data_IF_681140064780
#
_entry.id   IF_681140064780
#
_cell.length_a   1.000
_cell.length_b   1.000
_cell.length_c   1.000
_cell.angle_alpha   90.00
_cell.angle_beta   90.00
_cell.angle_gamma   90.00
#
_symmetry.space_group_name_H-M   'P 1'
#
loop_
_entity.id
_entity.type
_entity.pdbx_description
1 polymer ?
#
# COMPACT_ATOMS: atom_id res chain seq x y z
N UNK A 1 31.97 5.45 -1.24
CA UNK A 1 31.29 3.79 -1.17
C UNK A 1 29.99 4.74 -1.25
N UNK A 2 28.77 5.09 -2.34
CA UNK A 2 27.68 5.51 -2.14
C UNK A 2 26.77 4.59 -1.24
N UNK A 3 27.14 4.90 0.25
CA UNK A 3 25.38 4.20 0.82
C UNK A 3 24.33 4.72 0.19
N UNK A 4 24.05 3.33 -0.76
CA UNK A 4 22.79 3.83 -1.26
C UNK A 4 21.56 3.57 -0.16
N UNK A 5 20.93 4.70 0.21
CA UNK A 5 19.64 5.30 0.68
C UNK A 5 18.49 4.50 0.30
N UNK A 6 17.85 3.61 1.43
CA UNK A 6 17.39 2.94 0.82
C UNK A 6 15.74 3.92 1.13
N UNK A 7 15.01 3.57 -0.50
CA UNK A 7 14.47 4.46 -0.74
C UNK A 7 13.05 4.22 0.89
N UNK A 8 12.23 5.73 1.12
CA UNK A 8 11.79 5.92 2.53
C UNK A 8 10.44 4.80 2.97
N UNK A 9 10.20 4.52 1.62
CA UNK A 9 9.18 3.13 1.41
C UNK A 9 9.48 1.70 1.96
N UNK A 10 10.72 1.67 1.22
CA UNK A 10 11.27 0.67 2.03
C UNK A 10 11.81 0.15 3.64
N UNK A 11 11.44 1.01 3.94
CA UNK A 11 11.68 1.24 5.75
C UNK A 11 10.64 1.23 6.40
N UNK A 12 9.90 0.25 5.62
CA UNK A 12 8.61 -0.16 6.83
C UNK A 12 8.12 -1.71 6.83
N UNK A 13 7.92 -2.58 8.07
CA UNK A 13 7.57 -3.54 8.41
C UNK A 13 6.11 -4.03 7.65
N UNK A 14 5.87 -4.98 7.37
CA UNK A 14 4.07 -5.12 6.83
C UNK A 14 4.19 -6.79 8.14
N UNK A 15 5.12 -7.87 7.58
CA UNK A 15 5.19 -8.48 8.74
C UNK A 15 6.00 -8.98 9.88
N UNK A 16 6.05 -9.28 10.99
CA UNK A 16 7.07 -10.04 11.88
C UNK A 16 7.01 -11.33 11.77
N UNK A 17 7.85 -11.96 12.04
CA UNK A 17 8.09 -13.37 12.62
C UNK A 17 7.97 -13.49 13.81
N UNK A 18 7.23 -14.14 14.45
CA UNK A 18 6.65 -14.95 15.97
C UNK A 18 7.68 -15.46 16.53
N UNK A 19 7.61 -16.69 15.25
CA UNK A 19 8.74 -18.38 15.75
C UNK A 19 9.82 -18.03 15.09
N UNK A 20 11.14 -17.81 15.92
CA UNK A 20 12.51 -17.96 15.11
C UNK A 20 12.94 -18.87 14.81
N UNK A 21 12.81 -20.46 14.79
CA UNK A 21 12.99 -21.53 14.91
C UNK A 21 13.09 -21.88 13.76
N UNK A 22 12.92 -20.93 12.54
CA UNK A 22 13.39 -21.43 11.27
C UNK A 22 13.95 -20.12 10.07
N UNK A 23 15.57 -20.24 10.09
CA UNK A 23 16.44 -19.43 9.04
C UNK A 23 15.53 -18.55 8.68
N UNK A 24 14.16 -17.48 8.67
CA UNK A 24 13.72 -16.84 7.95
C UNK A 24 14.07 -15.67 8.46
N UNK A 25 14.04 -14.50 7.23
CA UNK A 25 13.67 -13.12 8.12
C UNK A 25 12.88 -12.55 9.13
N UNK A 26 13.18 -12.20 10.00
CA UNK A 26 12.78 -11.48 10.99
C UNK A 26 11.19 -10.44 11.18
N UNK A 27 11.07 -10.03 10.03
CA UNK A 27 10.78 -8.89 9.40
C UNK A 27 10.24 -9.01 7.60
N UNK A 28 9.10 -8.84 7.04
CA UNK A 28 8.88 -8.57 5.67
C UNK A 28 8.74 -7.32 5.24
N UNK A 29 9.59 -6.82 4.46
CA UNK A 29 9.19 -5.31 3.97
C UNK A 29 7.27 -5.37 3.39
N UNK A 30 6.92 -3.95 3.87
CA UNK A 30 5.73 -3.67 3.55
C UNK A 30 5.28 -3.62 2.60
N UNK A 31 5.82 -2.50 1.69
CA UNK A 31 5.89 -2.35 0.34
C UNK A 31 6.04 -3.87 -0.74
N UNK A 32 6.89 -4.83 -0.40
CA UNK A 32 7.36 -6.43 -0.84
C UNK A 32 5.83 -7.15 -0.30
N UNK A 33 5.05 -7.29 0.59
CA UNK A 33 3.94 -7.06 0.60
C UNK A 33 3.03 -7.06 0.72
N UNK A 34 2.85 -5.67 0.51
CA UNK A 34 1.89 -5.08 -0.85
C UNK A 34 1.72 -6.16 -1.76
N UNK A 35 2.74 -5.55 -2.60
CA UNK A 35 2.93 -6.33 -4.05
C UNK A 35 3.20 -7.33 -4.50
N UNK A 36 3.14 -8.35 -3.31
CA UNK A 36 2.89 -10.35 -3.15
C UNK A 36 0.92 -10.12 -2.90
N UNK A 37 0.75 -9.45 -2.35
CA UNK A 37 -1.04 -9.60 -1.78
C UNK A 37 -1.56 -8.91 -3.42
N UNK A 38 -1.22 -8.11 -4.15
CA UNK A 38 -1.29 -7.44 -5.32
C UNK A 38 -1.27 -8.38 -7.28
N UNK A 39 -0.06 -9.32 -6.94
CA UNK A 39 0.36 -10.54 -7.45
C UNK A 39 -0.63 -11.53 -7.65
N UNK A 40 -0.94 -12.12 -6.01
CA UNK A 40 -2.16 -12.24 -5.85
C UNK A 40 -3.51 -12.42 -6.28
N UNK A 41 -3.71 -10.81 -6.43
CA UNK A 41 -5.47 -10.32 -6.64
C UNK A 41 -5.15 -10.56 -7.81
N UNK A 42 -3.61 -9.87 -8.98
CA UNK A 42 -3.70 -9.69 -10.22
C UNK A 42 -4.07 -11.35 -11.05
N UNK A 43 -3.54 -12.62 -10.31
CA UNK A 43 -3.47 -13.49 -11.03
C UNK A 43 -5.24 -14.13 -10.33
N UNK A 44 -6.05 -14.13 -9.36
CA UNK A 44 -7.23 -14.71 -9.24
C UNK A 44 -8.27 -13.81 -10.25
N UNK A 45 -7.90 -13.00 -10.61
CA UNK A 45 -8.70 -12.33 -11.76
C UNK A 45 -8.25 -12.62 -12.88
N UNK A 46 -7.35 -12.58 -13.69
CA UNK A 46 -6.55 -13.26 -14.94
C UNK A 46 -7.13 -14.52 -15.05
N UNK A 47 -7.12 -15.54 -14.02
CA UNK A 47 -7.72 -16.65 -14.29
C UNK A 47 -8.81 -17.19 -14.03
N UNK A 48 -9.59 -15.90 -13.60
CA UNK A 48 -11.20 -16.06 -13.42
C UNK A 48 -11.64 -17.10 -11.78
N UNK A 49 -10.31 -17.09 -11.08
CA UNK A 49 -10.75 -17.99 -9.66
C UNK A 49 -11.70 -17.40 -9.09
N UNK A 50 -12.45 -18.05 -8.90
CA UNK A 50 -14.45 -18.20 -7.64
C UNK A 50 -15.04 -16.87 -8.64
N UNK A 51 -14.83 -17.34 -9.97
CA UNK A 51 -15.30 -16.43 -10.72
C UNK A 51 -15.44 -15.08 -10.48
N UNK A 52 -14.31 -14.42 -10.05
CA UNK A 52 -14.16 -13.07 -9.95
C UNK A 52 -14.11 -11.78 -11.00
N UNK A 53 -13.54 -12.23 -12.06
CA UNK A 53 -13.47 -11.40 -13.40
C UNK A 53 -14.61 -11.34 -13.72
N UNK A 54 -15.54 -12.42 -13.70
CA UNK A 54 -17.32 -12.07 -14.01
C UNK A 54 -17.72 -11.38 -12.49
N UNK A 55 -17.63 -11.52 -11.81
CA UNK A 55 -18.27 -10.82 -10.66
C UNK A 55 -17.99 -8.92 -11.30
N UNK A 56 -16.32 -8.74 -11.46
CA UNK A 56 -15.65 -7.25 -11.75
C UNK A 56 -16.75 -6.60 -12.89
N UNK A 57 -16.93 -7.29 -14.17
CA UNK A 57 -18.01 -7.57 -15.08
C UNK A 57 -19.13 -6.74 -15.02
N UNK A 58 -19.68 -7.35 -13.45
CA UNK A 58 -20.98 -6.96 -13.53
C UNK A 58 -21.35 -5.47 -12.68
N UNK A 59 -19.71 -5.26 -12.21
CA UNK A 59 -19.70 -3.99 -11.33
C UNK A 59 -19.01 -2.94 -12.64
N UNK A 60 -19.51 -3.12 -13.76
CA UNK A 60 -18.33 -2.42 -15.04
C UNK A 60 -17.37 -2.41 -15.15
N UNK A 61 -16.78 -3.52 -14.59
CA UNK A 61 -14.87 -2.91 -14.72
C UNK A 61 -14.43 -4.04 -15.96
N UNK A 62 -14.47 -4.12 -16.69
CA UNK A 62 -13.78 -4.73 -17.41
C UNK A 62 -12.08 -4.83 -17.93
N UNK A 63 -12.31 -5.92 -19.15
CA UNK A 63 -11.06 -6.25 -19.66
C UNK A 63 -9.56 -6.18 -18.71
N UNK A 64 -8.72 -6.06 -19.74
CA UNK A 64 -7.76 -5.60 -19.25
C UNK A 64 -7.20 -4.79 -17.59
N UNK A 65 -8.29 -3.91 -17.29
CA UNK A 65 -7.87 -3.05 -16.63
C UNK A 65 -8.65 -4.10 -15.41
N UNK A 66 -9.48 -4.57 -15.35
CA UNK A 66 -9.83 -5.36 -13.93
C UNK A 66 -8.80 -6.00 -13.10
N UNK A 67 -7.61 -6.66 -13.93
CA UNK A 67 -6.77 -7.20 -13.34
C UNK A 67 -5.87 -6.09 -12.68
N UNK A 68 -5.79 -4.87 -13.79
CA UNK A 68 -4.53 -4.20 -13.12
C UNK A 68 -5.29 -3.37 -11.76
N UNK A 69 -6.75 -2.79 -12.02
CA UNK A 69 -7.58 -2.28 -10.90
C UNK A 69 -7.57 -3.16 -9.64
N UNK A 70 -7.93 -4.52 -9.73
CA UNK A 70 -7.95 -5.27 -8.12
C UNK A 70 -5.96 -5.09 -7.76
N UNK A 71 -5.07 -5.29 -8.56
CA UNK A 71 -3.62 -5.24 -8.05
C UNK A 71 -3.74 -3.94 -7.71
N UNK A 72 -3.76 -2.75 -8.07
CA UNK A 72 -4.14 -1.65 -7.76
C UNK A 72 -4.21 -1.77 -6.13
N UNK A 73 -5.46 -1.67 -5.78
CA UNK A 73 -6.04 -1.78 -4.36
C UNK A 73 -6.04 -3.13 -3.64
N UNK A 74 -5.63 -3.87 -4.27
CA UNK A 74 -4.39 -5.05 -3.25
C UNK A 74 -3.04 -4.61 -2.67
N UNK A 75 -2.76 -3.68 -3.64
CA UNK A 75 -1.52 -3.18 -3.44
C UNK A 75 -1.53 -2.06 -2.35
N UNK A 76 -2.80 -1.52 -1.86
CA UNK A 76 -3.14 -0.34 -0.71
C UNK A 76 -3.70 -0.34 0.32
N UNK A 77 -3.92 -2.02 0.18
CA UNK A 77 -4.64 -2.79 1.17
C UNK A 77 -4.20 -2.01 2.52
N UNK A 78 -2.77 -2.42 3.06
CA UNK A 78 -2.47 -1.99 4.21
C UNK A 78 -1.50 -0.86 4.50
N UNK A 79 -2.27 -0.28 3.61
CA UNK A 79 -1.44 1.37 4.00
C UNK A 79 -1.28 2.24 5.19
N UNK A 80 -2.28 1.63 5.86
CA UNK A 80 -2.27 2.25 7.30
C UNK A 80 -1.00 1.56 8.03
N UNK A 81 -0.36 0.89 7.67
CA UNK A 81 1.05 0.61 8.43
C UNK A 81 1.67 1.23 8.03
N UNK A 82 2.13 2.15 7.21
CA UNK A 82 3.05 3.25 7.01
C UNK A 82 3.09 4.21 8.18
N UNK A 83 1.87 4.22 9.05
CA UNK A 83 1.76 4.63 10.27
C UNK A 83 2.77 4.72 11.08
N UNK A 84 3.09 5.56 11.33
CA UNK A 84 4.46 5.56 13.02
C UNK A 84 3.87 4.76 14.33
N UNK A 85 2.85 5.00 14.46
CA UNK A 85 1.93 4.44 15.48
C UNK A 85 2.06 3.11 15.02
N UNK A 86 1.59 2.73 13.88
CA UNK A 86 1.47 1.05 13.80
C UNK A 86 2.76 0.46 14.13
N UNK A 87 3.99 0.92 13.50
CA UNK A 87 5.22 0.36 13.35
C UNK A 87 5.70 0.36 14.62
N UNK A 88 4.95 0.81 15.78
CA UNK A 88 5.44 0.48 16.93
C UNK A 88 5.55 -0.82 18.03
N UNK A 89 4.21 -1.40 16.88
CA UNK A 89 3.95 -2.88 17.32
C UNK A 89 5.35 -4.06 17.37
N UNK A 90 6.35 -3.76 16.65
CA UNK A 90 8.03 -4.32 16.99
C UNK A 90 8.40 -3.52 16.39
N UNK A 91 10.13 -3.64 17.34
CA UNK A 91 11.01 -3.20 17.03
C UNK A 91 12.54 -3.60 16.38
N UNK A 92 13.17 -3.83 15.62
CA UNK A 92 14.54 -3.94 14.88
C UNK A 92 15.30 -2.89 15.15
N UNK A 93 15.93 -2.69 16.30
CA UNK A 93 16.84 -1.56 16.58
C UNK A 93 18.12 -1.89 15.51
N UNK A 94 18.44 -3.06 15.15
CA UNK A 94 19.65 -2.99 14.28
C UNK A 94 19.53 -2.77 12.48
N UNK A 95 18.13 -2.75 12.36
CA UNK A 95 17.22 -2.78 11.11
C UNK A 95 17.01 -1.55 10.41
N UNK A 96 17.60 -0.87 9.19
CA UNK A 96 17.70 0.40 8.79
C UNK A 96 15.99 0.61 8.40
N UNK A 97 15.21 0.21 9.65
CA UNK A 97 13.50 0.55 9.68
C UNK A 97 13.23 1.78 9.99
N UNK A 98 12.22 2.24 9.92
CA UNK A 98 11.39 3.84 10.74
C UNK A 98 11.42 3.78 12.45
N UNK A 99 12.16 4.58 12.88
CA UNK A 99 11.83 4.49 14.45
C UNK A 99 10.90 4.71 14.96
N UNK A 100 10.42 4.52 16.02
CA UNK A 100 9.42 4.75 17.06
C UNK A 100 9.11 6.28 17.20
N UNK A 101 8.22 6.94 17.18
CA UNK A 101 8.14 8.55 16.99
C UNK A 101 7.44 8.54 18.45
N UNK A 102 7.89 9.24 19.56
CA UNK A 102 7.63 9.91 20.92
C UNK A 102 6.16 10.48 20.69
N UNK A 103 5.21 10.26 22.08
CA UNK A 103 4.02 10.82 21.58
C UNK A 103 3.08 10.36 20.75
N UNK A 104 3.16 9.46 19.70
CA UNK A 104 2.28 9.01 18.72
C UNK A 104 1.85 7.52 19.16
N UNK A 105 0.26 7.54 19.74
CA UNK A 105 -0.40 6.42 19.92
C UNK A 105 -0.64 5.19 19.13
N UNK A 106 -0.37 4.12 19.35
CA UNK A 106 -0.79 3.00 18.60
C UNK A 106 -1.85 2.42 18.79
N UNK A 107 -3.15 2.87 19.08
CA UNK A 107 -4.45 2.44 19.59
C UNK A 107 -5.53 1.76 18.25
N UNK A 108 -5.23 2.30 17.33
CA UNK A 108 -5.88 2.39 16.02
C UNK A 108 -5.50 1.17 15.24
N UNK A 109 -6.35 0.05 15.03
CA UNK A 109 -5.77 -0.49 13.93
C UNK A 109 -5.42 -0.08 12.77
N UNK A 110 -4.87 -0.58 11.84
CA UNK A 110 -4.12 -0.49 10.55
C UNK A 110 -5.02 -1.02 9.21
N UNK A 111 -6.15 -1.28 9.78
CA UNK A 111 -7.23 -1.24 8.74
C UNK A 111 -8.39 -0.14 8.48
N UNK A 112 -8.60 0.25 10.19
CA UNK A 112 -8.95 1.60 10.44
C UNK A 112 -7.75 3.37 9.99
N UNK A 113 -6.60 2.63 10.36
CA UNK A 113 -6.11 4.49 9.56
C UNK A 113 -6.04 4.25 7.95
N UNK A 114 -5.78 2.79 7.81
CA UNK A 114 -6.13 3.12 5.89
C UNK A 114 -7.35 3.65 5.51
N UNK A 115 -8.37 2.91 5.84
CA UNK A 115 -9.39 3.66 5.74
C UNK A 115 -9.84 5.17 5.88
N UNK A 116 -9.20 5.48 7.01
CA UNK A 116 -9.66 6.87 7.23
C UNK A 116 -8.86 8.04 6.48
N UNK A 117 -7.51 7.00 5.88
CA UNK A 117 -6.24 7.98 4.76
C UNK A 117 -7.25 7.74 3.42
N UNK A 118 -7.95 7.37 2.65
CA UNK A 118 -8.18 6.91 2.15
C UNK A 118 -9.95 7.80 1.93
N UNK A 119 -10.41 8.25 3.00
CA UNK A 119 -11.46 9.34 3.04
C UNK A 119 -11.20 10.39 2.64
N UNK A 120 -10.07 10.70 3.34
CA UNK A 120 -8.84 12.54 3.08
C UNK A 120 -8.99 12.45 1.80
N UNK A 121 -8.25 10.96 1.22
CA UNK A 121 -7.64 11.15 -0.55
C UNK A 121 -9.12 11.51 -1.07
N UNK A 122 -10.05 10.48 -1.18
CA UNK A 122 -11.11 10.76 -1.62
C UNK A 122 -12.19 12.06 -1.54
N UNK A 123 -12.42 12.36 -0.22
CA UNK A 123 -12.44 14.11 -0.22
C UNK A 123 -11.39 15.00 -0.66
N UNK A 124 -10.61 15.03 -0.98
CA UNK A 124 -9.47 15.87 -1.22
C UNK A 124 -9.51 16.04 -3.22
N UNK A 125 -10.04 14.55 -3.42
CA UNK A 125 -9.96 13.98 -5.33
C UNK A 125 -11.16 14.88 -5.25
N UNK A 126 -12.53 14.80 -4.84
CA UNK A 126 -13.46 15.20 -5.29
C UNK A 126 -13.63 16.69 -5.23
N UNK A 127 -12.73 17.48 -4.26
CA UNK A 127 -12.77 18.93 -4.12
C UNK A 127 -11.92 19.19 -5.65
N UNK A 128 -11.12 18.80 -6.54
CA UNK A 128 -10.38 19.12 -7.43
C UNK A 128 -9.22 19.38 -6.72
N UNK A 129 -8.73 19.20 -5.94
CA UNK A 129 -7.49 18.86 -5.36
C UNK A 129 -6.89 17.24 -4.51
N UNK A 130 -5.69 17.91 -4.64
CA UNK A 130 -4.50 17.12 -3.99
C UNK A 130 -3.33 17.46 -2.79
N UNK A 131 -3.63 18.37 -1.56
CA UNK A 131 -3.08 18.73 -0.89
C UNK A 131 -2.15 17.69 0.04
N UNK A 132 -3.04 16.48 0.10
CA UNK A 132 -2.29 15.44 0.87
C UNK A 132 -0.97 14.58 -0.07
N UNK A 133 -0.90 14.99 -0.71
CA UNK A 133 -0.29 14.23 -1.69
C UNK A 133 1.40 15.00 -1.96
N UNK A 134 2.34 14.77 -1.46
CA UNK A 134 3.07 15.33 -2.00
C UNK A 134 3.78 16.40 -3.66
N UNK A 135 3.65 17.21 -3.63
CA UNK A 135 3.83 18.44 -4.92
C UNK A 135 5.01 17.68 -5.31
N UNK A 136 6.18 16.92 -4.58
CA UNK A 136 7.48 16.69 -5.50
C UNK A 136 7.29 16.24 -6.56
N UNK A 137 6.59 15.33 -6.94
CA UNK A 137 6.83 14.96 -8.66
C UNK A 137 6.43 15.63 -9.38
N UNK A 138 6.75 15.84 -10.52
CA UNK A 138 6.49 17.12 -11.53
C UNK A 138 5.14 16.17 -12.07
N UNK A 139 4.20 16.29 -11.57
CA UNK A 139 2.51 15.33 -12.05
C UNK A 139 1.84 15.90 -13.39
N UNK A 140 2.09 17.00 -14.17
CA UNK A 140 1.98 17.44 -15.32
C UNK A 140 1.30 15.77 -15.88
N UNK A 141 2.13 15.41 -16.65
CA UNK A 141 2.73 13.96 -16.51
C UNK A 141 1.02 12.84 -15.82
N UNK A 142 0.74 13.07 -14.84
CA UNK A 142 -0.02 11.85 -14.86
C UNK A 142 -1.47 12.48 -14.58
N UNK A 143 -1.72 13.78 -14.74
CA UNK A 143 -2.76 14.47 -14.96
C UNK A 143 -3.18 14.36 -16.14
N UNK A 144 -2.11 14.16 -17.74
CA UNK A 144 -2.43 14.24 -18.75
C UNK A 144 -2.74 12.43 -18.79
N UNK A 145 -2.16 11.65 -18.09
CA UNK A 145 -2.78 10.27 -18.09
C UNK A 145 -3.65 9.86 -17.55
N UNK A 146 -4.55 10.50 -16.68
CA UNK A 146 -6.12 10.32 -15.65
C UNK A 146 -7.07 11.04 -16.70
N UNK A 147 -6.75 12.10 -17.41
CA UNK A 147 -7.80 12.98 -17.95
C UNK A 147 -7.64 12.53 -19.96
N UNK A 148 -7.72 11.55 -19.96
CA UNK A 148 -8.37 11.09 -20.84
C UNK A 148 -9.70 10.19 -21.42
N UNK A 149 -10.38 11.54 -21.88
CA UNK A 149 -12.11 11.93 -21.65
C UNK A 149 -12.74 10.82 -22.32
N UNK A 150 -14.19 10.69 -21.53
CA UNK A 150 -15.13 11.04 -22.99
C UNK A 150 -15.74 12.29 -22.68
#
# INVERSE_FOLDING_TARGET
MTTSILPDYLRYWGKTNKHIENNSDAYHLLAYHCLDVAACGYYIIKYNIFNSKHKLCECNIKDTDAEKFIAWIFATHDIGKFARGFQKYALFPDAPLVPPVSGIAALERHDSLGFYLWQLLIEDWENESNNILSVSDDRHKFKTALNHGY
#
